data_IF_176521433407
#
_entry.id   IF_176521433407
#
_cell.length_a   1.000
_cell.length_b   1.000
_cell.length_c   1.000
_cell.angle_alpha   90.00
_cell.angle_beta   90.00
_cell.angle_gamma   90.00
#
_symmetry.space_group_name_H-M   'P 1'
#
loop_
_entity.id
_entity.type
_entity.pdbx_description
1 polymer ?
#
# COMPACT_ATOMS: atom_id res chain seq x y z
N UNK A 1 1.29 78.58 53.31
CA UNK A 1 1.94 77.38 53.96
C UNK A 1 0.81 76.03 53.36
N UNK A 2 1.24 75.77 52.28
CA UNK A 2 0.23 74.23 51.58
C UNK A 2 0.29 73.17 52.39
N UNK A 3 -1.26 72.86 51.96
CA UNK A 3 -1.64 71.61 52.83
C UNK A 3 -1.61 70.33 51.63
N UNK A 4 -1.01 69.42 51.88
CA UNK A 4 -0.95 68.46 51.09
C UNK A 4 -3.07 67.27 51.05
N UNK A 5 -3.09 67.50 50.01
CA UNK A 5 -4.38 66.78 49.87
C UNK A 5 -3.86 65.20 49.87
N UNK A 6 -5.04 64.40 50.87
CA UNK A 6 -4.08 62.82 51.01
C UNK A 6 -5.09 62.53 49.38
N UNK A 7 -4.13 61.92 49.28
CA UNK A 7 -4.65 60.30 48.38
C UNK A 7 -5.23 59.40 48.21
N UNK A 8 -6.51 59.20 48.00
CA UNK A 8 -7.00 57.46 48.17
C UNK A 8 -6.85 56.76 47.62
N UNK A 9 -5.78 56.28 48.51
CA UNK A 9 -5.43 54.92 48.01
C UNK A 9 -6.58 53.81 47.76
N UNK A 10 -7.37 53.59 46.46
CA UNK A 10 -8.20 52.86 46.32
C UNK A 10 -7.74 51.22 46.65
N UNK A 11 -7.79 50.51 47.98
CA UNK A 11 -7.62 49.19 47.97
C UNK A 11 -8.63 48.41 47.54
N UNK A 12 -7.52 47.33 46.69
CA UNK A 12 -7.91 46.33 46.31
C UNK A 12 -9.05 45.49 46.56
N UNK A 13 -10.69 45.68 45.75
CA UNK A 13 -11.45 44.93 46.62
C UNK A 13 -11.58 43.82 46.50
N UNK A 14 -11.94 43.12 47.12
CA UNK A 14 -12.23 41.27 47.45
C UNK A 14 -13.26 40.98 46.35
N UNK A 15 -13.88 41.69 45.43
CA UNK A 15 -14.72 41.78 43.91
C UNK A 15 -13.53 42.30 42.63
N UNK A 16 -12.83 42.68 42.89
CA UNK A 16 -11.70 42.47 41.94
C UNK A 16 -11.12 41.07 42.11
N UNK A 17 -10.50 40.67 43.16
CA UNK A 17 -9.71 39.71 43.24
C UNK A 17 -10.75 38.67 42.50
N UNK A 18 -11.65 38.44 42.85
CA UNK A 18 -12.35 37.07 42.71
C UNK A 18 -12.70 37.20 41.20
N UNK A 19 -12.84 38.68 40.48
CA UNK A 19 -12.66 38.62 39.14
C UNK A 19 -11.79 38.44 38.33
N UNK A 20 -10.38 39.28 38.68
CA UNK A 20 -9.34 38.66 38.40
C UNK A 20 -9.48 37.37 38.35
N UNK A 21 -9.60 36.45 39.43
CA UNK A 21 -9.71 34.59 40.08
C UNK A 21 -10.17 34.05 38.42
N UNK A 22 -11.34 34.23 38.20
CA UNK A 22 -12.60 33.63 37.66
C UNK A 22 -12.29 34.20 36.06
N UNK A 23 -11.62 35.16 35.51
CA UNK A 23 -11.05 35.42 34.33
C UNK A 23 -9.65 34.60 33.94
N UNK A 24 -8.73 34.50 35.22
CA UNK A 24 -7.81 33.96 35.00
C UNK A 24 -8.06 31.98 34.70
N UNK A 25 -8.91 31.58 35.53
CA UNK A 25 -9.60 30.33 35.35
C UNK A 25 -10.22 30.08 33.67
N UNK A 26 -11.09 31.00 33.52
CA UNK A 26 -11.53 31.14 32.09
C UNK A 26 -10.02 31.14 30.89
N UNK A 27 -9.60 32.14 31.01
CA UNK A 27 -8.41 31.76 29.89
C UNK A 27 -8.03 30.60 30.06
N UNK A 28 -7.26 30.32 31.54
CA UNK A 28 -6.56 28.83 31.45
C UNK A 28 -7.31 27.76 31.12
N UNK A 29 -8.70 27.68 31.48
CA UNK A 29 -9.37 26.93 30.40
C UNK A 29 -9.65 26.99 29.09
N UNK A 30 -9.53 28.16 28.69
CA UNK A 30 -10.06 28.28 27.16
C UNK A 30 -8.02 27.76 26.55
N UNK A 31 -7.24 28.01 27.19
CA UNK A 31 -5.70 27.54 27.07
C UNK A 31 -5.75 26.10 26.38
N UNK A 32 -6.12 25.27 27.97
CA UNK A 32 -6.32 23.82 27.29
C UNK A 32 -7.30 23.23 26.59
N UNK A 33 -8.73 23.85 26.57
CA UNK A 33 -9.35 23.76 25.60
C UNK A 33 -8.85 23.59 24.13
N UNK A 34 -7.92 24.91 23.74
CA UNK A 34 -7.77 25.04 22.44
C UNK A 34 -6.08 23.40 22.40
N UNK A 35 -5.68 22.75 23.57
CA UNK A 35 -4.49 21.98 23.49
C UNK A 35 -5.32 20.18 22.92
N UNK A 36 -6.70 20.60 23.37
CA UNK A 36 -7.58 19.04 22.98
C UNK A 36 -7.66 18.57 21.76
N UNK A 37 -7.61 19.90 21.00
CA UNK A 37 -8.57 19.95 19.50
C UNK A 37 -7.28 19.72 18.19
N UNK A 38 -5.78 19.54 19.11
CA UNK A 38 -4.34 19.30 18.54
C UNK A 38 -4.60 17.63 18.47
N UNK A 39 -4.82 16.73 19.08
CA UNK A 39 -4.28 15.27 19.36
C UNK A 39 -5.62 14.55 17.99
N UNK A 40 -6.74 15.14 18.22
CA UNK A 40 -7.80 14.03 16.56
C UNK A 40 -7.25 14.69 15.70
N UNK A 41 -6.20 15.27 15.02
CA UNK A 41 -6.03 15.92 13.94
C UNK A 41 -4.54 15.13 13.66
N UNK A 42 -3.81 14.74 14.70
CA UNK A 42 -2.15 14.35 14.27
C UNK A 42 -2.47 12.61 14.06
N UNK A 43 -3.41 11.93 14.57
CA UNK A 43 -3.59 10.69 14.51
C UNK A 43 -4.19 10.15 13.02
N UNK A 44 -5.02 10.53 13.10
CA UNK A 44 -5.72 10.45 11.19
C UNK A 44 -4.66 11.27 10.22
N UNK A 45 -4.46 12.25 10.54
CA UNK A 45 -3.16 12.59 9.47
C UNK A 45 -2.08 11.53 9.63
N UNK A 46 -1.65 11.15 10.52
CA UNK A 46 -0.46 10.22 10.35
C UNK A 46 -1.04 9.10 9.78
N UNK A 47 -1.99 7.94 10.07
CA UNK A 47 -2.25 7.12 9.83
C UNK A 47 -2.95 7.72 8.24
N UNK A 48 -3.16 8.86 7.17
CA UNK A 48 -3.42 8.66 5.87
C UNK A 48 -1.92 9.21 5.50
N UNK A 49 -0.79 9.62 6.17
CA UNK A 49 0.53 9.41 5.30
C UNK A 49 1.01 7.95 5.07
N UNK A 50 1.20 7.15 5.93
CA UNK A 50 0.88 5.77 6.66
C UNK A 50 0.44 4.93 5.22
N UNK A 51 -0.97 5.44 5.02
CA UNK A 51 -1.77 4.53 4.00
C UNK A 51 -0.92 5.16 2.22
N UNK A 52 -0.93 6.44 2.15
CA UNK A 52 -0.35 6.91 0.65
C UNK A 52 1.06 6.43 0.45
N UNK A 53 1.98 6.26 1.57
CA UNK A 53 3.32 5.81 1.75
C UNK A 53 2.98 3.90 1.42
N UNK A 54 2.45 3.30 1.42
CA UNK A 54 1.89 2.16 1.04
C UNK A 54 1.90 1.69 -0.18
N UNK A 55 0.11 2.80 -0.61
CA UNK A 55 -0.20 2.95 -2.02
C UNK A 55 1.58 2.96 -2.67
N UNK A 56 1.93 3.79 -2.67
CA UNK A 56 3.32 4.32 -3.36
C UNK A 56 4.75 3.29 -3.55
N UNK A 57 4.50 2.27 -2.23
CA UNK A 57 5.51 1.64 -1.78
C UNK A 57 5.19 0.14 -2.68
N UNK A 58 3.69 -0.41 -2.51
CA UNK A 58 3.47 -1.31 -3.79
C UNK A 58 3.47 -0.95 -4.92
N UNK A 59 3.03 0.16 -5.38
CA UNK A 59 3.21 0.43 -6.47
C UNK A 59 4.03 0.47 -7.20
N UNK A 60 5.63 0.87 -6.93
CA UNK A 60 6.74 0.94 -7.24
C UNK A 60 7.43 -0.23 -7.06
N UNK A 61 7.30 -1.31 -6.13
CA UNK A 61 7.78 -2.41 -6.12
C UNK A 61 7.24 -3.64 -7.02
N UNK A 62 5.73 -3.64 -7.59
CA UNK A 62 4.88 -4.05 -8.37
C UNK A 62 5.70 -3.37 -9.79
N UNK A 63 5.80 -1.65 -10.03
CA UNK A 63 6.32 -1.51 -11.48
C UNK A 63 7.69 -1.40 -11.29
N UNK A 64 8.82 -1.67 -10.86
CA UNK A 64 9.94 -2.31 -11.02
C UNK A 64 9.84 -4.27 -11.31
N UNK A 65 9.42 -4.60 -11.15
CA UNK A 65 9.08 -6.12 -10.99
C UNK A 65 8.56 -6.39 -12.74
N UNK A 66 7.23 -5.87 -12.71
CA UNK A 66 7.26 -5.55 -14.36
C UNK A 66 7.81 -5.19 -15.29
N UNK A 67 8.99 -4.19 -14.88
CA UNK A 67 9.82 -3.34 -15.87
C UNK A 67 11.03 -4.50 -16.05
N UNK A 68 11.40 -4.89 -15.29
CA UNK A 68 12.45 -6.24 -15.49
C UNK A 68 11.62 -7.94 -15.40
N UNK A 69 10.45 -7.70 -16.26
CA UNK A 69 10.35 -9.34 -16.37
C UNK A 69 10.77 -9.60 -17.65
N UNK A 70 10.88 -10.84 -17.34
CA UNK A 70 11.62 -11.71 -18.31
C UNK A 70 10.61 -12.95 -19.26
N UNK A 71 10.46 -12.36 -20.62
CA UNK A 71 9.47 -13.72 -21.05
C UNK A 71 10.37 -14.99 -21.55
N UNK A 72 9.93 -15.81 -20.58
CA UNK A 72 10.04 -17.42 -20.43
C UNK A 72 8.87 -18.20 -20.79
N UNK A 73 9.13 -19.62 -20.94
CA UNK A 73 8.43 -20.60 -21.21
C UNK A 73 8.99 -21.51 -20.17
N UNK A 74 8.24 -22.81 -19.74
CA UNK A 74 8.06 -24.11 -19.06
C UNK A 74 7.51 -24.99 -19.78
N UNK A 75 8.04 -26.18 -19.40
CA UNK A 75 7.42 -27.27 -19.74
C UNK A 75 5.98 -27.71 -18.82
N UNK A 76 5.06 -27.78 -19.64
CA UNK A 76 3.78 -28.49 -18.75
C UNK A 76 3.19 -29.42 -19.41
N UNK A 77 2.48 -30.49 -19.02
CA UNK A 77 2.00 -31.32 -19.63
C UNK A 77 2.47 -31.93 -21.12
N UNK A 78 3.69 -32.05 -21.47
CA UNK A 78 4.65 -32.13 -22.59
C UNK A 78 4.60 -31.08 -23.71
N UNK A 79 4.64 -29.73 -23.50
CA UNK A 79 4.05 -28.90 -24.13
C UNK A 79 5.03 -27.22 -23.35
N UNK A 80 5.60 -26.76 -24.20
CA UNK A 80 6.35 -25.69 -23.83
C UNK A 80 5.07 -24.42 -23.73
N UNK A 81 4.71 -23.42 -22.28
CA UNK A 81 3.88 -22.73 -22.44
C UNK A 81 4.39 -21.83 -21.95
N UNK A 82 4.23 -20.13 -22.06
CA UNK A 82 4.28 -19.20 -21.04
C UNK A 82 4.63 -19.34 -19.76
N UNK A 83 5.75 -18.57 -18.85
CA UNK A 83 5.35 -19.06 -17.15
C UNK A 83 4.29 -17.76 -16.80
N UNK A 84 4.34 -16.76 -17.82
CA UNK A 84 2.98 -15.92 -17.20
C UNK A 84 1.96 -16.29 -18.01
N UNK A 85 0.98 -16.07 -16.14
CA UNK A 85 -0.53 -16.54 -16.68
C UNK A 85 -1.14 -15.48 -15.24
N UNK A 86 -2.20 -15.18 -15.52
CA UNK A 86 -3.09 -14.25 -14.88
C UNK A 86 -4.87 -14.76 -14.84
N UNK A 87 -5.06 -14.52 -13.54
CA UNK A 87 -6.69 -14.71 -13.59
C UNK A 87 -7.05 -13.46 -12.73
N UNK A 88 -8.60 -13.52 -12.50
CA UNK A 88 -9.00 -11.97 -11.40
C UNK A 88 -8.70 -11.85 -10.41
N UNK A 89 -7.55 -12.87 -9.18
CA UNK A 89 -7.44 -12.83 -8.25
C UNK A 89 -5.65 -12.63 -8.55
N UNK A 90 -4.76 -13.45 -9.31
CA UNK A 90 -3.31 -12.97 -9.24
C UNK A 90 -2.86 -13.18 -10.91
N UNK A 91 -1.21 -12.54 -10.75
CA UNK A 91 -0.50 -12.86 -12.01
C UNK A 91 0.81 -14.00 -11.24
N UNK A 92 1.46 -14.66 -12.48
CA UNK A 92 2.66 -15.27 -12.33
C UNK A 92 3.14 -15.27 -13.12
N UNK A 93 4.67 -14.78 -12.85
CA UNK A 93 5.64 -14.03 -13.79
C UNK A 93 7.22 -14.31 -13.76
N UNK A 94 8.09 -14.34 -14.51
CA UNK A 94 9.22 -14.12 -14.07
C UNK A 94 10.00 -13.13 -14.30
N UNK A 95 10.64 -12.82 -13.44
CA UNK A 95 11.79 -11.27 -12.81
C UNK A 95 12.73 -12.03 -11.88
N UNK A 96 13.98 -10.63 -12.16
CA UNK A 96 15.10 -10.88 -11.06
C UNK A 96 14.64 -10.25 -9.78
N UNK A 97 15.02 -10.53 -8.35
CA UNK A 97 14.97 -10.30 -7.46
C UNK A 97 16.09 -9.88 -6.81
N UNK A 98 17.12 -8.68 -7.27
CA UNK A 98 18.24 -7.98 -6.93
C UNK A 98 18.56 -7.73 -5.23
N UNK A 99 17.44 -7.60 -4.60
CA UNK A 99 17.45 -7.08 -3.09
C UNK A 99 17.81 -8.75 -2.49
N UNK A 100 17.88 -9.70 -2.92
CA UNK A 100 18.17 -11.38 -2.06
C UNK A 100 20.04 -11.29 -2.04
N UNK A 101 20.83 -10.47 -3.13
CA UNK A 101 22.26 -10.55 -3.28
C UNK A 101 22.90 -11.33 -3.89
N UNK A 102 23.91 -11.74 -3.69
CA UNK A 102 25.04 -11.81 -5.10
C UNK A 102 24.36 -13.43 -6.16
N UNK A 103 22.86 -13.87 -5.52
CA UNK A 103 22.72 -14.94 -6.39
C UNK A 103 21.55 -14.24 -7.48
N UNK A 104 21.51 -13.07 -7.17
CA UNK A 104 20.74 -12.10 -8.36
C UNK A 104 19.84 -12.24 -9.61
N UNK A 105 19.62 -14.02 -9.63
CA UNK A 105 19.34 -14.74 -10.68
C UNK A 105 17.29 -14.67 -10.80
N UNK A 106 16.72 -15.13 -11.88
CA UNK A 106 15.75 -15.12 -11.77
C UNK A 106 14.84 -15.78 -10.65
N UNK A 107 13.67 -15.27 -10.61
CA UNK A 107 12.91 -16.55 -9.94
C UNK A 107 11.39 -16.35 -10.92
N UNK A 108 10.89 -17.22 -10.29
CA UNK A 108 8.94 -17.30 -10.54
C UNK A 108 8.10 -16.67 -9.31
N UNK A 109 7.69 -15.64 -10.21
CA UNK A 109 7.41 -14.97 -8.85
C UNK A 109 5.43 -15.42 -9.00
N UNK A 110 4.57 -15.40 -8.12
CA UNK A 110 3.47 -15.35 -7.95
C UNK A 110 2.66 -14.48 -7.38
N UNK A 111 1.55 -13.71 -7.49
CA UNK A 111 1.18 -12.56 -6.56
C UNK A 111 -0.29 -13.54 -6.38
N UNK A 112 -0.96 -13.61 -5.45
CA UNK A 112 -1.85 -14.33 -5.17
C UNK A 112 -2.81 -14.01 -3.47
N UNK A 113 -4.06 -13.80 -3.69
CA UNK A 113 -4.62 -14.17 -2.29
C UNK A 113 -4.16 -15.21 -1.20
N UNK A 114 -3.55 -14.34 0.06
CA UNK A 114 -3.58 -15.20 1.12
C UNK A 114 -5.08 -14.99 2.46
N UNK A 115 -5.55 -16.19 2.36
CA UNK A 115 -6.82 -16.14 3.08
C UNK A 115 -6.36 -16.85 4.41
N UNK A 116 -6.70 -16.08 5.45
CA UNK A 116 -6.30 -16.52 6.94
C UNK A 116 -7.32 -17.09 7.72
N UNK A 117 -7.38 -17.83 8.70
CA UNK A 117 -8.42 -18.55 9.40
C UNK A 117 -9.70 -17.61 10.07
N UNK A 118 -9.03 -16.66 10.44
CA UNK A 118 -10.15 -15.29 10.89
C UNK A 118 -11.12 -14.37 9.84
N UNK A 119 -10.71 -14.81 8.42
CA UNK A 119 -10.98 -14.55 7.26
C UNK A 119 -10.50 -12.76 6.67
N UNK A 120 -9.21 -13.16 7.14
CA UNK A 120 -8.25 -11.88 6.55
C UNK A 120 -7.92 -12.52 5.45
N UNK A 121 -8.10 -11.34 4.18
CA UNK A 121 -7.01 -11.81 3.29
C UNK A 121 -5.75 -10.84 2.86
N UNK A 122 -4.78 -11.39 2.94
CA UNK A 122 -3.37 -10.64 2.17
C UNK A 122 -3.30 -10.90 1.01
N UNK A 123 -2.89 -9.74 -0.02
CA UNK A 123 -2.02 -10.13 -1.26
C UNK A 123 -0.64 -10.48 -0.78
N UNK A 124 -0.21 -11.92 -1.18
CA UNK A 124 1.14 -12.56 -0.81
C UNK A 124 1.64 -12.35 -2.47
N UNK A 125 3.30 -12.19 -2.09
CA UNK A 125 3.90 -12.41 -3.05
C UNK A 125 4.91 -13.76 -3.02
N UNK A 126 4.74 -14.85 -3.22
CA UNK A 126 5.75 -16.51 -3.14
C UNK A 126 6.64 -16.11 -4.87
N UNK A 127 7.60 -16.37 -4.13
CA UNK A 127 8.89 -16.30 -5.00
C UNK A 127 9.59 -18.32 -4.90
N UNK A 128 9.70 -18.39 -6.00
CA UNK A 128 10.76 -19.49 -6.83
C UNK A 128 12.02 -19.60 -7.64
N UNK A 129 13.00 -19.55 -6.71
CA UNK A 129 14.65 -19.78 -7.65
C UNK A 129 14.07 -20.57 -9.04
N UNK A 130 14.45 -19.35 -10.07
CA UNK A 130 14.31 -20.47 -11.63
C UNK A 130 15.90 -20.92 -12.26
N UNK A 131 15.19 -22.26 -12.06
CA UNK A 131 16.17 -23.92 -12.16
C UNK A 131 15.92 -24.25 -13.49
N UNK A 132 15.80 -23.42 -14.95
CA UNK A 132 15.37 -23.83 -15.78
C UNK A 132 13.82 -24.16 -16.48
N UNK A 133 13.59 -24.45 -17.68
CA UNK A 133 12.65 -24.36 -18.28
C UNK A 133 11.62 -25.91 -17.94
N UNK A 134 12.32 -26.95 -17.16
CA UNK A 134 11.96 -27.87 -16.96
C UNK A 134 11.46 -28.02 -15.24
N UNK A 135 11.64 -26.94 -14.46
CA UNK A 135 11.52 -27.04 -13.11
C UNK A 135 10.05 -27.26 -12.65
N UNK A 136 10.09 -27.86 -11.19
CA UNK A 136 8.77 -27.96 -10.60
C UNK A 136 8.08 -26.77 -10.01
N UNK A 137 6.77 -26.40 -10.35
CA UNK A 137 6.63 -25.37 -9.37
C UNK A 137 5.76 -25.53 -8.46
N UNK A 138 6.74 -25.86 -7.16
CA UNK A 138 6.43 -26.98 -6.25
C UNK A 138 6.35 -25.90 -4.99
N UNK A 139 5.10 -25.02 -4.89
CA UNK A 139 4.66 -23.68 -4.50
C UNK A 139 4.77 -24.43 -2.85
N UNK A 140 4.92 -25.40 -2.36
CA UNK A 140 5.13 -25.93 -0.73
C UNK A 140 6.34 -24.98 -0.09
N UNK A 141 7.00 -24.71 -1.29
CA UNK A 141 8.89 -24.84 -0.69
C UNK A 141 8.91 -22.94 -1.05
N UNK A 142 8.26 -22.53 -1.46
CA UNK A 142 8.41 -21.19 -2.31
C UNK A 142 8.12 -20.28 -0.84
N UNK A 143 9.66 -18.96 -1.17
CA UNK A 143 9.31 -18.13 0.03
C UNK A 143 8.02 -17.45 0.11
N UNK A 144 7.69 -16.79 0.39
CA UNK A 144 6.24 -16.06 0.90
C UNK A 144 6.57 -14.61 1.34
N UNK A 145 6.44 -13.75 1.38
CA UNK A 145 6.03 -12.32 1.84
C UNK A 145 4.59 -11.83 1.52
N UNK A 146 4.13 -10.68 2.45
CA UNK A 146 3.20 -9.85 2.43
C UNK A 146 3.43 -8.67 1.79
N UNK A 147 2.52 -8.53 0.50
CA UNK A 147 3.03 -7.22 0.11
C UNK A 147 1.56 -6.26 0.39
N UNK A 148 0.90 -6.69 0.84
CA UNK A 148 -0.46 -5.81 1.14
C UNK A 148 -1.28 -6.61 1.93
N UNK A 149 -1.27 -6.22 3.43
CA UNK A 149 -2.26 -7.02 4.43
C UNK A 149 -3.76 -6.47 4.29
N UNK A 150 -4.24 -7.19 4.72
CA UNK A 150 -6.36 -6.49 5.17
C UNK A 150 -6.45 -6.31 3.41
N UNK A 151 -6.32 -6.85 2.63
CA UNK A 151 -7.24 -6.79 1.42
C UNK A 151 -9.14 -6.98 1.07
N UNK A 152 -9.31 -5.61 0.88
CA UNK A 152 -10.84 -5.82 0.76
C UNK A 152 -11.55 -6.03 -0.44
N UNK A 153 -10.62 -5.53 -1.35
CA UNK A 153 -11.02 -5.23 -3.05
C UNK A 153 -9.26 -5.86 -3.77
N UNK A 154 -9.79 -6.93 -4.22
CA UNK A 154 -8.20 -7.34 -5.26
C UNK A 154 -8.77 -8.24 -6.19
N UNK A 155 -8.03 -7.15 -7.40
CA UNK A 155 -8.82 -7.52 -8.76
C UNK A 155 -7.56 -7.35 -10.16
N UNK A 156 -7.45 -8.41 -10.47
CA UNK A 156 -6.68 -8.38 -11.79
C UNK A 156 -7.10 -8.02 -12.71
N UNK A 157 -6.42 -7.09 -13.88
CA UNK A 157 -6.81 -6.80 -15.15
C UNK A 157 -5.77 -7.23 -16.32
N UNK A 158 -5.92 -7.46 -17.44
CA UNK A 158 -5.10 -7.87 -18.49
C UNK A 158 -5.33 -7.41 -19.68
N UNK A 159 -4.55 -5.97 -20.29
CA UNK A 159 -5.28 -5.74 -21.56
C UNK A 159 -4.12 -6.45 -22.47
N UNK A 160 -5.16 -6.95 -23.21
CA UNK A 160 -5.05 -7.35 -24.66
C UNK A 160 -4.01 -6.40 -25.52
N UNK A 161 -3.14 -6.68 -25.88
CA UNK A 161 -2.75 -5.90 -26.59
C UNK A 161 -2.58 -5.62 -28.42
N UNK A 162 -3.46 -6.43 -29.27
CA UNK A 162 -3.97 -7.20 -30.40
C UNK A 162 -5.42 -6.25 -30.36
N UNK A 163 -6.35 -6.40 -29.64
CA UNK A 163 -7.92 -6.09 -29.37
C UNK A 163 -8.24 -4.76 -28.50
N UNK A 164 -7.34 -4.70 -28.14
CA UNK A 164 -7.18 -3.31 -26.35
C UNK A 164 -7.99 -3.80 -25.45
N UNK A 165 -8.70 -5.16 -25.36
CA UNK A 165 -9.79 -5.33 -24.45
C UNK A 165 -9.17 -5.91 -23.03
N UNK A 166 -9.25 -5.33 -22.02
CA UNK A 166 -9.20 -6.15 -20.79
C UNK A 166 -9.96 -7.22 -20.35
N UNK A 167 -8.98 -8.32 -19.81
CA UNK A 167 -9.23 -9.75 -19.81
C UNK A 167 -9.28 -9.72 -18.03
N UNK A 168 -9.54 -10.69 -17.60
CA UNK A 168 -9.71 -11.14 -16.24
C UNK A 168 -8.73 -12.80 -16.19
N UNK A 169 -8.97 -12.95 -17.24
CA UNK A 169 -8.17 -14.41 -17.38
C UNK A 169 -6.97 -14.26 -18.75
N UNK A 170 -5.99 -14.62 -18.59
CA UNK A 170 -4.54 -14.63 -19.22
C UNK A 170 -3.93 -16.13 -18.95
N UNK A 171 -4.32 -17.00 -20.09
CA UNK A 171 -3.74 -18.40 -20.28
C UNK A 171 -2.10 -18.90 -20.43
N UNK A 172 -1.46 -19.31 -19.33
CA UNK A 172 0.02 -19.29 -20.14
C UNK A 172 0.27 -19.94 -21.44
N UNK A 173 -0.71 -20.72 -21.86
CA UNK A 173 -0.70 -21.33 -23.48
C UNK A 173 -1.01 -20.02 -24.46
N UNK A 174 -1.70 -18.69 -23.96
CA UNK A 174 -1.42 -17.96 -25.10
C UNK A 174 -0.57 -17.51 -25.60
N UNK A 175 -0.84 -16.96 -26.74
CA UNK A 175 0.57 -15.96 -27.16
C UNK A 175 0.61 -14.36 -27.08
N UNK A 176 2.17 -14.25 -27.01
CA UNK A 176 2.36 -12.86 -26.06
C UNK A 176 1.63 -12.81 -24.92
N UNK A 177 1.48 -11.45 -24.58
CA UNK A 177 1.76 -11.07 -23.19
C UNK A 177 0.59 -9.84 -23.34
N UNK A 178 -0.13 -9.94 -21.91
CA UNK A 178 -1.15 -8.52 -22.29
C UNK A 178 0.47 -7.35 -22.03
N UNK A 179 0.28 -6.14 -22.88
CA UNK A 179 0.63 -4.81 -22.97
C UNK A 179 0.10 -4.12 -21.88
N UNK A 180 -0.89 -3.84 -20.74
CA UNK A 180 -0.96 -3.29 -19.25
C UNK A 180 -1.18 -4.72 -18.52
N UNK A 181 -0.84 -4.21 -17.00
CA UNK A 181 -1.54 -4.79 -16.47
C UNK A 181 -2.34 -4.01 -15.11
N UNK A 182 -3.58 -3.85 -15.22
CA UNK A 182 -4.08 -3.01 -14.54
C UNK A 182 -4.71 -3.67 -12.71
N UNK A 183 -4.42 -3.06 -11.87
CA UNK A 183 -4.63 -3.77 -10.64
C UNK A 183 -5.87 -2.74 -9.71
N UNK A 184 -6.93 -3.20 -9.18
CA UNK A 184 -8.00 -2.78 -8.63
C UNK A 184 -7.81 -3.38 -6.89
N UNK A 185 -7.06 -2.60 -6.03
CA UNK A 185 -6.80 -2.76 -4.63
C UNK A 185 -7.83 -2.04 -3.99
N UNK A 186 -8.11 -2.42 -2.39
CA UNK A 186 -8.75 -1.91 -1.62
C UNK A 186 -8.55 -2.53 -0.18
N UNK A 187 -8.69 -1.83 0.84
CA UNK A 187 -8.19 -1.75 2.41
C UNK A 187 -9.41 -1.69 3.27
N UNK A 188 -9.63 -1.37 4.54
CA UNK A 188 -10.61 -1.40 5.48
C UNK A 188 -11.44 0.48 4.67
N UNK A 189 -10.20 1.65 4.39
CA UNK A 189 -10.02 2.54 4.37
C UNK A 189 -10.97 2.84 2.84
N UNK A 190 -11.11 1.91 2.11
CA UNK A 190 -11.98 1.75 0.69
C UNK A 190 -10.51 1.46 -0.74
N UNK A 191 -11.82 1.91 -1.66
CA UNK A 191 -10.85 1.48 -3.00
C UNK A 191 -9.47 2.24 -2.68
N UNK A 192 -8.29 1.63 -3.53
CA UNK A 192 -7.07 2.42 -3.75
C UNK A 192 -7.47 3.24 -5.36
N UNK A 193 -6.18 4.09 -5.94
CA UNK A 193 -6.40 4.70 -7.16
C UNK A 193 -5.83 3.00 -8.07
N UNK A 194 -6.69 3.29 -8.97
CA UNK A 194 -6.13 1.83 -9.78
C UNK A 194 -4.46 1.72 -10.56
N UNK A 195 -3.99 0.92 -10.24
CA UNK A 195 -2.32 0.89 -10.52
C UNK A 195 -2.33 0.10 -11.75
N UNK A 196 -1.88 0.73 -12.74
CA UNK A 196 -1.53 0.48 -14.30
C UNK A 196 -0.18 0.63 -14.47
N UNK A 197 -0.02 -0.86 -15.00
CA UNK A 197 1.45 -1.25 -15.33
C UNK A 197 1.38 -1.37 -17.03
N UNK A 198 2.37 -0.50 -17.73
CA UNK A 198 2.79 -1.40 -18.72
C UNK A 198 3.94 -2.21 -18.63
N UNK A 199 3.83 -3.23 -19.39
CA UNK A 199 4.68 -4.18 -19.81
C UNK A 199 5.80 -3.81 -21.00
N UNK A 200 6.59 -3.93 -20.82
CA UNK A 200 8.09 -3.25 -21.27
C UNK A 200 8.71 -4.37 -22.37
N UNK A 201 8.18 -5.18 -22.99
CA UNK A 201 8.01 -6.25 -23.95
C UNK A 201 7.12 -7.11 -24.08
N UNK A 202 5.87 -6.45 -24.87
CA UNK A 202 4.87 -6.30 -25.15
C UNK A 202 4.80 -5.98 -26.99
N UNK A 203 5.95 -5.35 -26.86
CA UNK A 203 6.10 -5.02 -28.54
C UNK A 203 7.52 -6.03 -29.51
#
# INVERSE_FOLDING_TARGET
>A
MTRPTPSRQRGFTLLELLIALAVTTAVVGLVFAGFGVIGRSQESSQQLVDRSERMLQVGQWLGRKFDTLRLLSHGQDGRFVLFFSGSAAGALWVSPLPERGDAGGLYVLRASPLRHDDGRVDLAIEALPYDGALMALDWARAEREILLPDVRTLQWYYQDGATGQWLQQWDAGRAGYPVRIRLALGDARGDWPELVFALARAQ
#
